data_IF_494717404780
#
_entry.id   IF_494717404780
#
_cell.length_a   1.000
_cell.length_b   1.000
_cell.length_c   1.000
_cell.angle_alpha   90.00
_cell.angle_beta   90.00
_cell.angle_gamma   90.00
#
_symmetry.space_group_name_H-M   'P 1'
#
loop_
_entity.id
_entity.type
_entity.pdbx_description
1 polymer ?
#
# COMPACT_ATOMS: atom_id res chain seq x y z
N UNK A 1 41.87 24.09 53.46
CA UNK A 1 41.99 24.23 52.25
C UNK A 1 41.45 22.96 51.65
N UNK A 2 42.05 21.91 51.84
CA UNK A 2 42.08 20.25 51.27
C UNK A 2 40.59 19.91 51.33
N UNK A 3 39.95 20.41 52.88
CA UNK A 3 37.90 20.01 52.97
C UNK A 3 37.44 20.69 51.75
N UNK A 4 37.38 21.93 51.13
CA UNK A 4 36.80 22.55 50.54
C UNK A 4 37.31 21.96 48.84
N UNK A 5 38.24 21.57 48.95
CA UNK A 5 38.89 21.23 47.26
C UNK A 5 38.34 19.85 47.19
N UNK A 6 38.17 18.66 47.70
CA UNK A 6 37.51 17.54 48.26
C UNK A 6 35.42 17.68 47.96
N UNK A 7 35.14 18.77 48.15
CA UNK A 7 33.94 18.65 48.50
C UNK A 7 33.77 19.28 47.22
N UNK A 8 34.26 20.56 46.33
CA UNK A 8 34.06 20.95 45.09
C UNK A 8 34.43 19.75 44.17
N UNK A 9 35.15 18.87 44.09
CA UNK A 9 35.85 17.65 43.27
C UNK A 9 34.36 16.67 43.55
N UNK A 10 33.36 16.52 44.43
CA UNK A 10 32.68 15.65 44.65
C UNK A 10 31.05 16.35 44.09
N UNK A 11 31.13 17.85 44.18
CA UNK A 11 29.83 18.68 43.51
C UNK A 11 30.12 18.60 41.89
N UNK A 12 31.23 18.74 41.55
CA UNK A 12 31.62 18.03 40.35
C UNK A 12 31.42 16.76 39.80
N UNK A 13 31.97 15.72 40.37
CA UNK A 13 31.30 14.78 40.22
C UNK A 13 29.74 14.05 40.09
N UNK A 14 29.26 14.49 41.01
CA UNK A 14 27.93 14.57 40.89
C UNK A 14 26.89 15.16 39.52
N UNK A 15 27.92 16.79 39.46
CA UNK A 15 27.75 17.08 38.58
C UNK A 15 27.36 16.82 36.67
N UNK A 16 28.43 16.24 36.69
CA UNK A 16 28.50 14.71 35.54
C UNK A 16 27.95 14.09 35.57
N UNK A 17 27.27 13.14 36.61
CA UNK A 17 26.53 11.91 36.48
C UNK A 17 25.33 12.58 36.49
N UNK A 18 24.45 13.54 36.68
CA UNK A 18 23.45 14.33 36.36
C UNK A 18 23.47 14.44 34.41
N UNK A 19 24.83 14.93 34.00
CA UNK A 19 24.63 15.20 32.25
C UNK A 19 24.94 13.66 32.06
N UNK A 20 25.51 12.48 32.47
CA UNK A 20 25.11 11.48 31.74
C UNK A 20 23.75 10.49 31.73
N UNK A 21 23.32 11.08 33.27
CA UNK A 21 21.38 10.49 32.79
C UNK A 21 20.52 11.52 31.83
N UNK A 22 20.65 12.40 31.37
CA UNK A 22 20.06 13.61 31.10
C UNK A 22 20.58 13.19 29.38
N UNK A 23 21.56 12.26 29.18
CA UNK A 23 21.47 11.50 27.62
C UNK A 23 21.30 10.02 27.74
N UNK A 24 19.93 9.78 27.94
CA UNK A 24 19.07 8.46 28.06
C UNK A 24 17.78 8.50 27.49
N UNK A 25 16.88 9.87 27.98
CA UNK A 25 15.87 9.67 26.83
C UNK A 25 15.53 10.09 25.05
N UNK A 26 16.10 8.98 25.28
CA UNK A 26 15.40 8.51 23.49
C UNK A 26 13.66 8.80 23.46
N UNK A 27 13.36 9.85 23.51
CA UNK A 27 12.13 10.88 23.95
C UNK A 27 11.68 9.96 22.78
N UNK A 28 10.48 9.27 22.97
CA UNK A 28 8.88 9.11 22.52
C UNK A 28 8.05 10.50 22.47
N UNK A 29 9.11 11.07 21.32
CA UNK A 29 8.66 12.10 20.89
C UNK A 29 7.62 11.77 20.15
N UNK A 30 6.35 12.31 20.82
CA UNK A 30 5.02 11.97 19.70
C UNK A 30 5.16 13.13 19.26
N UNK A 31 5.82 12.91 17.78
CA UNK A 31 6.11 13.19 16.42
C UNK A 31 3.91 13.45 15.88
N UNK A 32 3.41 14.05 17.11
CA UNK A 32 1.70 14.26 16.45
C UNK A 32 1.83 15.46 16.23
N UNK A 33 2.79 16.05 15.10
CA UNK A 33 2.51 17.42 14.74
C UNK A 33 1.69 17.04 13.14
N UNK A 34 0.43 18.00 12.89
CA UNK A 34 0.18 17.75 11.70
C UNK A 34 1.44 18.00 10.46
N UNK A 35 1.83 17.84 10.65
CA UNK A 35 3.16 18.40 9.71
C UNK A 35 4.13 17.07 9.47
N UNK A 36 4.39 16.24 10.36
CA UNK A 36 5.53 15.26 10.65
C UNK A 36 5.14 13.90 10.57
N UNK A 37 4.18 13.63 9.04
CA UNK A 37 3.61 12.21 8.57
C UNK A 37 4.82 12.60 6.98
N UNK A 38 6.16 11.84 6.75
CA UNK A 38 6.46 12.00 5.22
C UNK A 38 5.57 11.30 4.40
N UNK A 39 5.82 11.43 3.24
CA UNK A 39 4.92 11.02 1.81
C UNK A 39 5.08 9.17 2.08
N UNK A 40 6.44 8.77 2.70
CA UNK A 40 6.01 6.76 2.85
C UNK A 40 5.49 6.87 4.12
N UNK A 41 5.55 7.30 4.92
CA UNK A 41 4.75 6.85 6.73
C UNK A 41 3.14 6.84 6.11
N UNK A 42 2.71 7.52 5.19
CA UNK A 42 1.33 7.61 4.41
C UNK A 42 0.82 6.62 3.77
N UNK A 43 1.85 5.85 2.77
CA UNK A 43 1.50 4.88 1.92
C UNK A 43 1.75 3.62 3.18
N UNK A 44 2.34 3.16 4.30
CA UNK A 44 2.78 2.27 4.37
C UNK A 44 1.88 1.36 5.35
N UNK A 45 1.12 0.04 5.13
CA UNK A 45 0.73 -0.67 5.53
C UNK A 45 1.06 -2.00 6.04
N UNK A 46 1.11 -1.93 7.47
CA UNK A 46 1.73 -3.58 8.43
C UNK A 46 1.05 -4.24 8.30
N UNK A 47 1.95 -5.77 8.03
CA UNK A 47 1.75 -6.97 7.36
C UNK A 47 -0.11 -7.10 9.34
N UNK A 48 -0.90 -7.92 8.25
CA UNK A 48 -2.23 -7.79 9.07
C UNK A 48 -3.06 -6.55 9.18
N UNK A 49 -2.88 -5.69 8.43
CA UNK A 49 -3.56 -4.36 8.43
C UNK A 49 -4.13 -4.85 6.91
N UNK A 50 -5.20 -3.75 6.50
CA UNK A 50 -5.83 -3.73 5.22
C UNK A 50 -5.94 -2.52 4.58
N UNK A 51 -5.56 -2.41 3.63
CA UNK A 51 -5.47 -1.29 2.11
C UNK A 51 -6.94 -0.76 2.73
N UNK A 52 -7.48 0.70 2.17
CA UNK A 52 -8.56 1.54 2.44
C UNK A 52 -9.77 1.25 1.32
N UNK A 53 -8.91 1.12 -0.02
CA UNK A 53 -9.21 0.88 -1.20
C UNK A 53 -9.19 -0.07 -1.95
N UNK A 54 -9.99 -0.26 -2.81
CA UNK A 54 -9.49 -1.35 -3.95
C UNK A 54 -9.68 -0.35 -5.09
N UNK A 55 -8.06 -0.28 -6.08
CA UNK A 55 -8.17 0.16 -7.34
C UNK A 55 -8.61 -0.62 -8.50
N UNK A 56 -9.38 -0.64 -8.98
CA UNK A 56 -9.84 -1.53 -10.58
C UNK A 56 -9.09 -0.43 -11.71
N UNK A 57 -7.72 -1.40 -12.11
CA UNK A 57 -7.02 -0.56 -13.45
C UNK A 57 -6.75 -1.16 -14.47
N UNK A 58 -6.98 -0.84 -15.43
CA UNK A 58 -6.40 -1.08 -16.72
C UNK A 58 -5.12 -1.55 -16.45
N UNK A 59 -4.63 -3.09 -17.70
CA UNK A 59 -3.62 -3.45 -17.61
C UNK A 59 -3.17 -3.24 -19.01
N UNK A 60 -3.90 -1.82 -19.74
CA UNK A 60 -3.21 -1.93 -21.14
C UNK A 60 -3.18 -3.41 -22.18
N UNK A 61 -2.20 -2.89 -22.81
CA UNK A 61 -2.03 -3.87 -24.33
C UNK A 61 -1.60 -5.48 -23.09
N UNK A 62 -1.85 -5.73 -21.86
CA UNK A 62 -1.64 -7.02 -21.43
C UNK A 62 -3.03 -7.93 -21.57
N UNK A 63 -3.98 -6.97 -21.89
CA UNK A 63 -5.90 -7.01 -22.04
C UNK A 63 -6.44 -7.46 -20.92
N UNK A 64 -5.66 -7.69 -19.89
CA UNK A 64 -5.89 -8.10 -18.39
C UNK A 64 -6.98 -6.64 -17.27
N UNK A 65 -7.56 -7.29 -16.61
CA UNK A 65 -7.88 -5.78 -15.56
C UNK A 65 -7.02 -6.32 -13.57
N UNK A 66 -6.44 -5.05 -13.53
CA UNK A 66 -5.61 -5.04 -12.48
C UNK A 66 -6.38 -4.67 -11.16
N UNK A 67 -6.20 -5.50 -9.89
CA UNK A 67 -7.01 -4.42 -8.40
C UNK A 67 -5.37 -4.54 -7.74
N UNK A 68 -5.59 -3.32 -7.01
CA UNK A 68 -4.45 -2.92 -6.41
C UNK A 68 -5.39 -2.55 -4.79
N UNK A 69 -4.66 -2.69 -3.71
CA UNK A 69 -5.04 -2.13 -2.83
C UNK A 69 -4.70 -0.37 -2.43
N UNK A 70 -5.00 0.64 -2.07
CA UNK A 70 -4.53 1.63 -1.59
C UNK A 70 -4.95 1.99 -0.28
N UNK A 71 -3.54 2.28 0.34
CA UNK A 71 -2.49 3.14 -0.52
C UNK A 71 -1.36 2.54 -0.41
N UNK A 72 -1.56 1.46 0.08
CA UNK A 72 -0.28 0.65 -0.64
C UNK A 72 0.22 0.05 -1.58
N UNK A 73 -0.68 0.04 -2.84
CA UNK A 73 0.41 -0.15 -3.79
C UNK A 73 0.60 -1.68 -4.25
N UNK A 74 0.21 -2.57 -3.79
CA UNK A 74 0.09 -4.18 -3.48
C UNK A 74 -0.70 -4.36 -4.75
N UNK A 75 -0.16 -5.20 -5.61
CA UNK A 75 -1.80 -6.13 -6.50
C UNK A 75 -2.14 -7.35 -5.60
N UNK A 76 -2.72 -7.35 -5.66
CA UNK A 76 -4.19 -8.43 -5.21
C UNK A 76 -4.76 -9.06 -5.99
N UNK A 77 -5.29 -8.72 -6.98
CA UNK A 77 -5.83 -9.78 -8.13
C UNK A 77 -5.61 -9.04 -9.58
N UNK A 78 -5.44 -10.40 -10.37
CA UNK A 78 -5.49 -10.24 -12.32
C UNK A 78 -6.47 -10.59 -12.43
N UNK A 79 -7.45 -10.13 -13.11
CA UNK A 79 -8.35 -10.97 -13.40
C UNK A 79 -8.78 -10.63 -15.24
N UNK A 80 -8.57 -11.70 -16.04
CA UNK A 80 -8.55 -12.06 -16.91
C UNK A 80 -9.90 -11.42 -17.66
N UNK A 81 -9.52 -11.01 -18.78
CA UNK A 81 -10.46 -10.45 -19.88
C UNK A 81 -10.25 -10.74 -21.22
N UNK A 82 -9.66 -10.01 -21.97
CA UNK A 82 -9.11 -9.75 -23.06
C UNK A 82 -8.20 -10.83 -23.97
N UNK A 83 -7.63 -11.23 -22.75
CA UNK A 83 -6.31 -12.54 -23.49
C UNK A 83 -6.04 -13.48 -22.52
N UNK A 84 -5.71 -14.71 -23.26
CA UNK A 84 -5.47 -15.98 -22.73
C UNK A 84 -4.90 -15.92 -21.41
N UNK A 85 -4.90 -16.54 -20.13
CA UNK A 85 -4.17 -16.74 -19.16
C UNK A 85 -4.33 -17.96 -18.37
N UNK A 86 -2.79 -18.67 -19.30
CA UNK A 86 -2.82 -20.08 -18.69
C UNK A 86 -2.76 -20.51 -17.54
N UNK A 87 -2.23 -19.17 -16.68
CA UNK A 87 -2.21 -19.64 -14.73
C UNK A 87 -3.73 -20.30 -14.66
N UNK A 88 -4.70 -19.17 -15.04
CA UNK A 88 -6.21 -19.69 -14.80
C UNK A 88 -7.17 -20.13 -15.31
N UNK A 89 -6.24 -20.85 -16.60
CA UNK A 89 -7.04 -21.72 -17.76
C UNK A 89 -7.89 -20.80 -18.80
N UNK A 90 -7.93 -19.42 -18.58
CA UNK A 90 -8.89 -18.58 -19.43
C UNK A 90 -8.45 -18.29 -20.58
N UNK A 91 -9.77 -18.93 -21.75
CA UNK A 91 -9.82 -19.23 -22.89
C UNK A 91 -8.88 -20.72 -23.27
N UNK A 92 -8.81 -21.24 -22.18
CA UNK A 92 -8.50 -22.82 -22.28
C UNK A 92 -9.86 -23.63 -21.57
N UNK A 93 -10.43 -23.55 -20.88
CA UNK A 93 -11.96 -24.29 -20.24
C UNK A 93 -13.01 -24.19 -21.12
N UNK A 94 -13.88 -24.77 -21.23
CA UNK A 94 -15.20 -24.56 -21.89
C UNK A 94 -15.49 -23.34 -21.48
N UNK A 95 -16.29 -22.93 -20.52
CA UNK A 95 -16.77 -21.84 -19.90
C UNK A 95 -16.11 -20.61 -20.00
N UNK A 96 -14.79 -20.38 -20.70
CA UNK A 96 -14.28 -19.40 -20.85
C UNK A 96 -13.73 -18.83 -22.49
N UNK A 97 -13.56 -20.60 -23.37
CA UNK A 97 -13.46 -20.26 -24.21
C UNK A 97 -14.39 -19.33 -25.25
N UNK A 98 -15.80 -19.21 -24.97
CA UNK A 98 -16.42 -18.00 -25.69
C UNK A 98 -16.26 -16.80 -25.34
N UNK A 99 -15.56 -16.20 -23.79
CA UNK A 99 -15.51 -15.04 -23.77
C UNK A 99 -14.51 -14.40 -24.76
N UNK A 100 -13.30 -15.15 -25.18
CA UNK A 100 -13.14 -14.23 -26.37
C UNK A 100 -13.11 -14.49 -28.04
N UNK A 101 -14.37 -14.66 -27.82
CA UNK A 101 -14.96 -15.12 -29.51
C UNK A 101 -15.80 -14.19 -29.54
N UNK A 102 -15.62 -13.41 -31.11
CA UNK A 102 -16.11 -11.85 -31.19
C UNK A 102 -16.95 -12.34 -32.35
N UNK A 103 -18.00 -11.53 -33.05
CA UNK A 103 -18.54 -11.75 -34.44
C UNK A 103 -18.00 -12.25 -35.77
N UNK A 104 -16.34 -11.86 -35.48
CA UNK A 104 -15.67 -11.99 -36.32
C UNK A 104 -14.46 -13.30 -36.23
N UNK A 105 -14.56 -14.06 -34.87
CA UNK A 105 -13.93 -15.14 -34.40
C UNK A 105 -13.07 -15.12 -33.52
N UNK A 106 -12.14 -15.61 -32.89
CA UNK A 106 -11.61 -15.65 -32.46
C UNK A 106 -10.40 -14.59 -31.87
N UNK A 107 -10.20 -14.06 -30.65
CA UNK A 107 -9.50 -13.00 -30.55
C UNK A 107 -8.87 -13.52 -29.21
N UNK A 108 -7.54 -14.11 -29.03
CA UNK A 108 -6.80 -14.46 -27.86
C UNK A 108 -5.83 -13.02 -27.20
N UNK A 109 -6.28 -11.95 -27.29
CA UNK A 109 -5.96 -11.00 -27.04
C UNK A 109 -6.00 -9.34 -26.91
N UNK A 110 -6.46 -8.64 -26.61
CA UNK A 110 -6.32 -7.29 -27.13
C UNK A 110 -6.18 -6.10 -25.59
N UNK A 111 -6.08 -4.89 -25.95
CA UNK A 111 -5.94 -3.51 -25.15
C UNK A 111 -7.13 -3.24 -23.98
N UNK A 112 -7.28 -3.61 -22.48
CA UNK A 112 -8.25 -2.73 -21.96
C UNK A 112 -7.80 -1.70 -21.32
N UNK A 113 -8.40 -0.68 -21.73
CA UNK A 113 -8.33 1.14 -21.59
C UNK A 113 -9.11 1.45 -20.08
N UNK A 114 -10.42 1.54 -20.50
CA UNK A 114 -10.55 2.49 -19.05
C UNK A 114 -11.76 1.18 -18.09
N UNK A 115 -11.64 1.13 -16.96
CA UNK A 115 -12.31 -0.05 -15.96
C UNK A 115 -12.99 1.63 -15.54
N UNK A 116 -14.39 1.35 -15.90
CA UNK A 116 -15.52 1.89 -14.66
C UNK A 116 -16.35 1.06 -13.89
N UNK A 117 -16.83 1.71 -12.64
CA UNK A 117 -17.59 0.64 -11.65
C UNK A 117 -19.06 1.26 -11.93
N UNK A 118 -20.11 0.02 -11.76
CA UNK A 118 -21.34 0.23 -11.72
C UNK A 118 -22.01 1.40 -10.92
N UNK A 119 -22.96 2.46 -11.20
CA UNK A 119 -23.09 2.97 -10.33
C UNK A 119 -24.84 2.94 -10.25
N UNK A 120 -25.62 3.45 -8.57
CA UNK A 120 -26.83 3.61 -8.85
C UNK A 120 -27.13 4.72 -8.14
N UNK A 121 -28.21 5.86 -9.24
CA UNK A 121 -28.14 7.00 -8.25
C UNK A 121 -26.33 8.25 -8.14
N UNK A 122 -25.55 7.71 -8.77
CA UNK A 122 -24.17 8.85 -8.92
C UNK A 122 -23.27 8.37 -7.57
N UNK A 123 -23.50 6.73 -7.28
CA UNK A 123 -22.29 6.48 -6.28
C UNK A 123 -22.30 5.45 -6.66
N UNK A 124 -21.07 4.52 -6.12
CA UNK A 124 -20.89 3.34 -6.75
C UNK A 124 -21.21 2.36 -6.34
N UNK A 125 -21.99 1.19 -6.75
CA UNK A 125 -22.80 0.28 -6.38
C UNK A 125 -22.11 -1.29 -5.89
N UNK A 126 -20.69 -1.35 -6.42
CA UNK A 126 -20.48 -2.66 -6.48
C UNK A 126 -20.47 -3.88 -7.21
N UNK A 127 -21.80 -3.53 -7.97
CA UNK A 127 -22.18 -5.19 -8.79
C UNK A 127 -21.16 -5.32 -9.76
N UNK A 128 -20.72 -3.92 -10.45
CA UNK A 128 -20.01 -4.74 -11.96
C UNK A 128 -18.50 -3.75 -12.54
N UNK A 129 -17.90 -4.36 -12.90
CA UNK A 129 -16.50 -3.28 -13.87
C UNK A 129 -17.15 -3.32 -15.07
N UNK A 130 -17.03 -2.28 -16.16
CA UNK A 130 -16.80 -2.34 -17.66
C UNK A 130 -15.83 -2.32 -18.03
#
# INVERSE_FOLDING_TARGET
MKALTKLFILFAAMGFLFILTSCGQNGKSSKSGALTSNAAERVFVPPGEHDEFYAFISGGFSGQLAIYGLPSGRLFKIIPVFALDGEKAYGFNEETKPMLQTSYGFVPWDDAHHPDLSQTNGEIDGRWCF
#
